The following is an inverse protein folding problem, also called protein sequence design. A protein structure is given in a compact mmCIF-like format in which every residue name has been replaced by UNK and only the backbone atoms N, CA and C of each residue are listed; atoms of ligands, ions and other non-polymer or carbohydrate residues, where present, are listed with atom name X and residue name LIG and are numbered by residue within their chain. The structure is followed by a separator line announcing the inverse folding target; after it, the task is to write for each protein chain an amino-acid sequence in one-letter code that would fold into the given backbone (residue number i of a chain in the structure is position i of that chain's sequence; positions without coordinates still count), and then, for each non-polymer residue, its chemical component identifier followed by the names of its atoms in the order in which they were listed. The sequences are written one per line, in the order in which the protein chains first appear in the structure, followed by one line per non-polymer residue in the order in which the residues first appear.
data_IF_232955274825
#
_entry.id   IF_232955274825
#
_cell.length_a   1.000
_cell.length_b   1.000
_cell.length_c   1.000
_cell.angle_alpha   90.00
_cell.angle_beta   90.00
_cell.angle_gamma   90.00
#
_symmetry.space_group_name_H-M   'P 1'
#
loop_
_entity.id
_entity.type
_entity.pdbx_description
1 polymer ?
#
# COMPACT_ATOMS: atom_id res chain seq x y z
N UNK A 1 24.52 16.03 10.45
CA UNK A 1 24.15 15.04 9.80
C UNK A 1 24.25 13.58 10.11
N UNK A 2 22.80 13.06 10.31
CA UNK A 2 22.47 11.41 10.41
C UNK A 2 23.42 10.72 9.47
N UNK A 3 24.27 10.00 10.03
CA UNK A 3 24.78 8.86 9.11
C UNK A 3 23.79 8.01 7.87
N UNK A 4 23.27 7.65 6.89
CA UNK A 4 22.54 7.30 6.24
C UNK A 4 22.42 5.74 6.83
N UNK A 5 23.65 4.78 7.33
CA UNK A 5 24.13 3.90 7.91
C UNK A 5 23.19 3.39 9.31
N UNK A 6 22.89 4.71 9.99
CA UNK A 6 21.90 4.75 11.56
C UNK A 6 20.91 3.95 11.54
N UNK A 7 20.55 3.44 12.25
CA UNK A 7 19.17 2.76 12.81
C UNK A 7 18.19 4.19 12.98
N UNK A 8 16.84 4.23 11.83
CA UNK A 8 16.14 4.66 12.41
C UNK A 8 14.45 4.90 13.10
N UNK A 9 14.40 3.04 12.88
CA UNK A 9 13.15 2.54 13.19
C UNK A 9 13.25 1.12 13.46
N UNK A 10 12.83 0.57 14.39
CA UNK A 10 12.80 -0.44 14.89
C UNK A 10 11.02 -1.04 14.58
N UNK A 11 10.86 -2.26 13.65
CA UNK A 11 9.32 -2.67 13.69
C UNK A 11 9.72 -3.94 14.35
N UNK A 12 8.46 -4.25 14.93
CA UNK A 12 8.28 -5.50 15.55
C UNK A 12 7.61 -6.41 14.23
N UNK A 13 7.79 -7.60 14.20
CA UNK A 13 7.45 -8.65 13.57
C UNK A 13 6.51 -9.29 14.19
N UNK A 14 5.60 -10.08 14.60
CA UNK A 14 4.53 -11.08 14.91
C UNK A 14 5.25 -12.39 14.35
N UNK A 15 6.47 -12.94 14.70
CA UNK A 15 6.68 -14.35 13.93
C UNK A 15 5.75 -15.47 13.97
N UNK A 16 5.25 -16.08 13.41
CA UNK A 16 4.28 -17.34 13.71
C UNK A 16 4.73 -18.34 14.24
N UNK A 17 6.65 -18.42 14.77
CA UNK A 17 7.38 -19.34 15.73
C UNK A 17 7.90 -19.19 16.47
N UNK A 18 7.61 -17.90 16.94
CA UNK A 18 8.89 -17.81 18.16
C UNK A 18 8.97 -16.32 18.52
N UNK A 19 9.40 -15.95 19.35
CA UNK A 19 9.97 -14.41 19.93
C UNK A 19 9.53 -13.69 18.86
N UNK A 20 8.72 -12.42 19.53
CA UNK A 20 8.64 -11.17 18.43
C UNK A 20 10.28 -10.84 17.77
N UNK A 21 10.13 -10.43 16.80
CA UNK A 21 11.80 -9.62 16.39
C UNK A 21 11.48 -8.26 15.74
N UNK A 22 12.91 -7.48 16.30
CA UNK A 22 12.91 -5.75 16.08
C UNK A 22 13.54 -5.81 14.41
N UNK A 23 12.92 -5.50 13.57
CA UNK A 23 13.54 -5.32 12.30
C UNK A 23 14.48 -3.86 12.51
N UNK A 24 15.74 -3.57 11.80
CA UNK A 24 16.33 -2.14 12.31
C UNK A 24 16.14 -2.19 10.81
N UNK A 25 15.48 -0.61 10.66
CA UNK A 25 15.58 -0.04 9.39
C UNK A 25 16.99 1.16 10.24
N UNK A 26 17.26 1.19 8.78
CA UNK A 26 18.56 3.00 8.92
C UNK A 26 17.30 3.85 7.68
N UNK A 27 18.36 4.78 8.04
CA UNK A 27 17.37 6.21 7.69
C UNK A 27 17.54 5.68 5.72
N UNK A 28 18.67 5.04 5.36
CA UNK A 28 19.25 5.02 3.86
C UNK A 28 17.61 4.00 3.46
N UNK A 29 17.27 3.13 4.33
CA UNK A 29 16.26 1.84 3.98
C UNK A 29 15.19 2.49 3.70
N UNK A 30 14.87 3.56 4.90
CA UNK A 30 13.62 4.31 4.75
C UNK A 30 13.23 5.08 3.46
N UNK A 31 14.63 5.85 3.32
CA UNK A 31 14.27 6.87 1.90
C UNK A 31 14.69 6.13 0.64
N UNK A 32 14.90 5.51 0.61
CA UNK A 32 15.31 4.08 -0.84
C UNK A 32 13.79 3.74 -0.98
N UNK A 33 13.03 2.64 0.01
CA UNK A 33 11.69 2.76 -0.33
C UNK A 33 10.63 3.49 -0.56
N UNK A 34 11.47 4.39 0.19
CA UNK A 34 10.06 5.61 0.00
C UNK A 34 10.30 6.12 -1.46
N UNK A 35 11.52 6.20 -1.65
CA UNK A 35 11.57 6.69 -3.55
C UNK A 35 11.00 5.86 -4.23
N UNK A 36 11.44 3.92 -4.58
CA UNK A 36 11.37 3.09 -5.12
C UNK A 36 9.37 2.99 -5.24
N UNK A 37 8.67 3.50 -4.35
CA UNK A 37 7.52 2.88 -3.92
C UNK A 37 6.52 4.50 -4.63
N UNK A 38 7.31 5.55 -4.24
CA UNK A 38 6.53 6.72 -5.17
C UNK A 38 6.59 6.69 -6.93
N UNK A 39 7.76 6.02 -6.94
CA UNK A 39 8.51 5.78 -8.33
C UNK A 39 7.41 5.08 -8.75
N UNK A 40 6.93 3.77 -8.65
CA UNK A 40 6.03 3.26 -9.25
C UNK A 40 4.87 3.30 -9.16
N UNK A 41 4.30 4.41 -8.28
CA UNK A 41 2.98 4.28 -7.79
C UNK A 41 2.57 5.87 -8.61
N UNK A 42 3.40 6.52 -8.86
CA UNK A 42 3.48 8.05 -9.53
C UNK A 42 2.78 9.00 -8.36
N UNK A 43 2.99 8.83 -7.30
CA UNK A 43 2.52 9.78 -6.45
C UNK A 43 2.98 11.72 -6.59
N UNK A 44 2.13 11.92 -6.41
CA UNK A 44 2.37 13.63 -6.22
C UNK A 44 2.19 14.82 -5.61
N UNK A 45 2.64 15.58 -5.44
CA UNK A 45 1.75 16.57 -4.02
C UNK A 45 0.47 17.06 -4.07
N UNK A 46 -0.44 16.46 -5.10
CA UNK A 46 -1.94 16.27 -4.90
C UNK A 46 -2.12 15.41 -4.59
N UNK A 47 -1.61 14.58 -3.57
CA UNK A 47 -1.98 12.92 -3.19
C UNK A 47 -2.89 13.63 -1.69
N UNK A 48 -4.02 13.49 -1.79
CA UNK A 48 -4.85 13.71 -0.36
C UNK A 48 -5.13 12.34 -0.34
N UNK A 49 -4.69 11.20 0.72
CA UNK A 49 -5.03 10.28 0.86
C UNK A 49 -5.53 9.54 2.25
N UNK A 50 -6.46 9.03 2.14
CA UNK A 50 -7.37 8.30 3.05
C UNK A 50 -6.59 7.15 3.90
N UNK A 51 -6.13 6.57 5.23
CA UNK A 51 -5.29 6.10 5.42
C UNK A 51 -5.80 5.33 6.79
N UNK A 52 -6.14 4.36 6.49
CA UNK A 52 -7.02 2.94 7.67
C UNK A 52 -6.20 2.56 7.72
N UNK A 53 -4.67 2.45 8.15
CA UNK A 53 -3.94 1.66 8.62
C UNK A 53 -3.30 2.09 9.79
N UNK A 54 -2.71 1.20 10.63
CA UNK A 54 -1.69 1.58 11.81
C UNK A 54 -0.53 1.88 11.27
N UNK A 55 0.00 3.13 12.07
CA UNK A 55 1.52 3.49 11.67
C UNK A 55 2.18 2.81 12.35
N UNK A 56 1.88 1.48 13.14
CA UNK A 56 2.68 0.93 14.12
C UNK A 56 3.31 -0.47 13.30
N UNK A 57 2.95 -0.73 11.72
CA UNK A 57 2.86 -1.69 11.04
C UNK A 57 4.03 -0.97 9.64
N UNK A 58 4.33 -1.75 9.06
CA UNK A 58 5.56 -1.15 8.13
C UNK A 58 4.43 -0.71 6.91
N UNK A 59 3.53 -1.22 6.66
CA UNK A 59 2.61 -0.74 5.30
C UNK A 59 2.08 1.00 5.73
N UNK A 60 1.19 1.15 7.00
CA UNK A 60 0.74 2.10 7.27
C UNK A 60 1.73 3.02 7.26
N UNK A 61 3.02 2.90 7.85
CA UNK A 61 4.13 3.31 8.20
C UNK A 61 4.78 4.28 7.12
N UNK A 62 4.97 3.03 6.04
CA UNK A 62 5.49 3.37 4.64
C UNK A 62 4.41 4.58 3.66
N UNK A 63 3.67 4.55 3.74
CA UNK A 63 2.15 4.99 3.36
C UNK A 63 2.23 6.54 3.88
N UNK A 64 2.31 7.13 5.06
CA UNK A 64 2.22 7.87 5.54
C UNK A 64 3.90 8.90 5.01
N UNK A 65 5.11 8.11 5.19
CA UNK A 65 6.26 8.40 4.53
C UNK A 65 6.30 9.06 2.89
N UNK A 66 5.46 8.15 2.21
CA UNK A 66 5.37 8.12 0.90
C UNK A 66 4.57 9.76 0.62
N UNK A 67 3.28 9.82 1.34
CA UNK A 67 2.70 11.26 1.11
C UNK A 67 3.37 12.40 1.50
N UNK A 68 4.15 12.58 2.61
CA UNK A 68 4.38 13.40 3.27
C UNK A 68 5.88 13.74 2.16
N UNK A 69 6.86 12.95 1.56
CA UNK A 69 7.84 13.00 0.70
C UNK A 69 7.73 13.71 -0.21
N UNK A 70 6.05 13.69 -0.76
CA UNK A 70 6.08 14.30 -1.75
C UNK A 70 5.48 15.80 -1.72
N UNK A 71 4.90 16.14 -0.41
CA UNK A 71 4.33 17.41 0.08
C UNK A 71 2.54 17.07 -0.08
N UNK A 72 2.06 15.72 -0.09
CA UNK A 72 0.95 15.51 0.08
C UNK A 72 0.48 15.35 0.89
N UNK A 73 -0.95 15.58 1.32
CA UNK A 73 -2.01 15.27 2.39
C UNK A 73 -2.23 13.64 3.37
N UNK A 74 -2.22 13.91 4.31
CA UNK A 74 -2.85 12.16 4.76
C UNK A 74 -3.82 12.72 6.08
N UNK A 75 -5.13 11.70 5.46
CA UNK A 75 -5.93 11.78 6.29
C UNK A 75 -6.54 10.51 7.16
N UNK A 76 -5.84 10.73 8.53
CA UNK A 76 -5.35 8.90 9.92
C UNK A 76 -6.61 9.07 9.92
N UNK A 77 -7.12 7.40 9.82
CA UNK A 77 -8.52 6.96 10.02
C UNK A 77 -8.19 6.24 11.16
N UNK A 78 -9.19 5.44 12.22
CA UNK A 78 -8.90 4.70 13.32
C UNK A 78 -9.43 2.79 12.71
N UNK A 79 -8.63 2.64 11.63
CA UNK A 79 -9.14 1.45 11.42
C UNK A 79 -10.65 1.58 10.41
N UNK A 80 -11.11 -0.35 10.22
CA UNK A 80 -11.96 -0.02 9.49
C UNK A 80 -13.57 -0.58 10.72
N UNK A 81 -13.18 0.33 11.74
CA UNK A 81 -14.40 0.27 12.82
C UNK A 81 -15.21 0.79 12.41
N UNK A 82 -14.95 2.07 11.69
CA UNK A 82 -16.45 2.42 11.27
C UNK A 82 -16.17 2.86 9.76
N UNK A 83 -16.45 2.20 8.91
CA UNK A 83 -16.10 2.11 7.46
C UNK A 83 -16.34 3.64 7.12
N UNK A 84 -17.96 3.68 7.24
CA UNK A 84 -19.05 4.85 6.98
C UNK A 84 -18.45 6.47 7.47
N UNK A 85 -17.61 6.42 8.14
CA UNK A 85 -17.10 7.68 8.38
C UNK A 85 -15.61 7.89 7.57
N UNK A 86 -15.06 6.83 7.24
CA UNK A 86 -13.39 6.56 6.13
C UNK A 86 -14.62 6.97 4.79
N UNK A 87 -15.29 6.96 4.25
CA UNK A 87 -16.13 7.46 3.35
C UNK A 87 -16.73 8.35 3.46
N UNK A 88 -17.00 8.82 4.37
CA UNK A 88 -17.47 10.40 5.04
C UNK A 88 -16.16 11.09 4.48
N UNK A 89 -15.34 10.61 5.06
CA UNK A 89 -14.11 11.59 5.74
C UNK A 89 -13.27 11.94 4.16
N UNK A 90 -13.36 10.67 3.18
CA UNK A 90 -12.86 10.74 1.76
C UNK A 90 -13.90 11.69 0.94
N UNK A 91 -14.71 11.87 1.20
CA UNK A 91 -15.88 12.87 0.23
C UNK A 91 -15.66 14.27 1.23
N UNK A 92 -15.71 14.41 2.29
CA UNK A 92 -15.36 15.50 3.23
C UNK A 92 -13.99 16.53 2.64
N UNK A 93 -12.92 15.67 2.61
CA UNK A 93 -11.84 16.00 2.29
C UNK A 93 -11.09 15.75 0.55
N UNK A 94 -12.04 15.39 0.16
CA UNK A 94 -11.51 15.54 -1.22
C UNK A 94 -10.37 14.19 -1.50
N UNK A 95 -10.53 13.15 -0.99
CA UNK A 95 -9.58 12.11 -0.50
C UNK A 95 -9.31 11.58 -2.20
N UNK A 96 -8.56 11.71 -2.86
CA UNK A 96 -7.90 10.85 -4.21
C UNK A 96 -7.49 9.82 -4.27
N UNK A 97 -7.06 9.21 -3.17
CA UNK A 97 -6.30 7.85 -2.83
C UNK A 97 -6.56 7.09 -1.28
N UNK A 98 -6.95 5.98 -1.50
CA UNK A 98 -6.87 5.02 -0.19
C UNK A 98 -5.95 4.31 -0.33
N UNK A 99 -4.78 3.59 0.40
CA UNK A 99 -4.40 2.38 0.55
C UNK A 99 -4.41 1.38 2.20
N UNK A 100 -5.02 0.61 1.95
CA UNK A 100 -5.73 -0.75 2.87
C UNK A 100 -5.06 -2.19 2.42
N UNK A 101 -5.12 -3.21 3.51
CA UNK A 101 -4.91 -4.50 3.42
C UNK A 101 -6.55 -4.81 2.63
N UNK A 102 -6.28 -6.08 1.78
CA UNK A 102 -7.46 -6.45 0.97
C UNK A 102 -9.44 -6.48 1.65
N UNK A 103 -8.52 -7.45 2.89
CA UNK A 103 -9.48 -7.22 4.14
C UNK A 103 -10.74 -6.08 4.29
N UNK A 104 -10.13 -4.92 4.51
CA UNK A 104 -10.77 -3.31 4.17
C UNK A 104 -11.25 -3.06 2.88
N UNK A 105 -10.86 -3.24 1.85
CA UNK A 105 -11.12 -3.26 0.72
C UNK A 105 -12.31 -4.12 0.35
N UNK A 106 -12.16 -5.35 1.13
CA UNK A 106 -13.50 -6.85 0.98
C UNK A 106 -15.07 -5.84 1.69
N UNK A 107 -14.94 -5.22 3.04
CA UNK A 107 -15.84 -4.15 3.56
C UNK A 107 -16.40 -3.38 2.80
N UNK A 108 -15.71 -2.56 1.89
CA UNK A 108 -16.13 -1.06 1.64
C UNK A 108 -16.70 -1.84 0.16
N UNK A 109 -16.06 -2.81 -0.55
CA UNK A 109 -16.91 -3.65 -1.35
C UNK A 109 -18.34 -4.31 -1.46
N UNK A 110 -17.99 -4.81 -0.62
CA UNK A 110 -19.11 -5.99 -0.07
C UNK A 110 -20.23 -5.37 0.88
N UNK A 111 -19.86 -4.09 1.39
CA UNK A 111 -21.38 -3.74 2.48
C UNK A 111 -21.52 -2.29 2.32
N UNK A 112 -20.43 -1.29 1.23
CA UNK A 112 -20.61 -0.05 1.38
C UNK A 112 -20.44 0.30 -0.27
N UNK A 113 -20.36 -0.66 -1.08
CA UNK A 113 -20.47 -0.34 -2.39
C UNK A 113 -20.50 0.97 -3.36
N UNK A 114 -22.22 1.31 -2.80
CA UNK A 114 -22.79 1.87 -3.99
C UNK A 114 -21.82 3.38 -2.93
N UNK A 115 -21.84 3.65 -1.99
CA UNK A 115 -20.92 4.74 -1.37
C UNK A 115 -19.65 5.39 -1.79
N UNK A 116 -18.95 3.81 -2.11
CA UNK A 116 -17.30 3.67 -2.37
C UNK A 116 -17.53 4.40 -4.08
N UNK A 117 -18.53 3.72 -4.80
CA UNK A 117 -19.15 4.32 -6.13
C UNK A 117 -19.29 5.37 -6.13
N UNK A 118 -19.14 6.16 -5.14
CA UNK A 118 -19.84 7.82 -5.77
C UNK A 118 -18.58 8.98 -5.46
N UNK A 119 -17.54 7.96 -5.26
CA UNK A 119 -16.23 8.17 -4.76
C UNK A 119 -15.44 7.80 -5.86
N UNK A 120 -15.34 6.53 -6.60
CA UNK A 120 -14.45 5.77 -7.22
C UNK A 120 -14.01 6.77 -8.27
N UNK A 121 -15.05 7.29 -9.51
CA UNK A 121 -14.02 8.05 -10.45
C UNK A 121 -13.15 9.52 -10.31
N UNK A 122 -13.13 9.89 -8.47
CA UNK A 122 -12.16 11.01 -8.21
C UNK A 122 -10.54 10.41 -7.57
N UNK A 123 -10.67 8.74 -7.57
CA UNK A 123 -9.85 8.30 -6.93
C UNK A 123 -8.53 8.14 -8.23
N UNK A 124 -7.41 8.77 -7.44
CA UNK A 124 -6.04 8.24 -8.46
C UNK A 124 -5.13 7.19 -8.42
N UNK A 125 -5.13 7.44 -7.10
CA UNK A 125 -4.67 5.53 -7.05
C UNK A 125 -4.92 4.90 -6.16
N UNK A 126 -4.58 3.46 -5.47
CA UNK A 126 -4.75 2.75 -4.23
C UNK A 126 -3.88 2.23 -4.30
N UNK A 127 -3.41 1.51 -3.44
CA UNK A 127 -2.74 0.77 -2.92
C UNK A 127 -2.90 -0.34 -1.77
N UNK A 128 -2.75 -1.65 -2.75
CA UNK A 128 -3.15 -2.78 -1.21
C UNK A 128 -2.35 -3.71 -1.61
N UNK A 129 -2.00 -4.36 -0.09
CA UNK A 129 -0.94 -5.46 0.39
C UNK A 129 -1.03 -6.19 1.49
N UNK A 130 -0.21 -7.00 1.68
CA UNK A 130 -0.06 -7.70 3.02
C UNK A 130 -1.15 -9.52 2.94
N UNK A 131 -1.88 -9.09 1.97
CA UNK A 131 -2.37 -10.37 1.89
C UNK A 131 -3.26 -11.13 0.89
N UNK A 132 -3.69 -12.14 0.42
CA UNK A 132 -4.46 -12.32 -0.99
C UNK A 132 -5.58 -11.52 -1.02
N UNK A 133 -6.15 -10.83 -2.51
CA UNK A 133 -6.79 -10.31 -2.83
C UNK A 133 -7.76 -11.30 -3.79
N UNK A 134 -9.04 -11.52 -3.37
CA UNK A 134 -9.89 -12.12 -4.61
C UNK A 134 -10.16 -11.41 -5.92
N UNK A 135 -9.80 -12.11 -7.30
CA UNK A 135 -10.12 -11.73 -8.52
C UNK A 135 -11.15 -10.81 -8.70
N UNK A 136 -12.30 -11.02 -8.10
CA UNK A 136 -13.40 -10.48 -8.42
C UNK A 136 -13.32 -9.13 -7.14
N UNK A 137 -12.66 -8.71 -6.60
CA UNK A 137 -12.71 -7.83 -5.81
C UNK A 137 -11.74 -6.52 -6.59
N UNK A 138 -10.64 -7.29 -7.27
CA UNK A 138 -9.69 -6.12 -8.12
C UNK A 138 -10.66 -6.07 -9.20
N UNK A 139 -11.18 -6.74 -10.22
CA UNK A 139 -12.09 -6.61 -11.01
C UNK A 139 -12.99 -5.65 -10.79
N UNK A 140 -14.35 -5.38 -9.26
CA UNK A 140 -15.02 -4.55 -8.47
C UNK A 140 -13.87 -3.23 -8.54
N UNK A 141 -12.84 -3.09 -7.77
CA UNK A 141 -12.37 -2.21 -7.92
C UNK A 141 -12.09 -1.22 -8.67
N UNK A 142 -11.64 -2.21 -10.19
CA UNK A 142 -10.99 -1.44 -11.70
C UNK A 142 -12.18 -0.90 -12.62
N UNK A 143 -13.41 -1.48 -12.22
CA UNK A 143 -14.87 -0.80 -12.57
C UNK A 143 -15.41 0.27 -12.16
N UNK A 144 -15.42 0.23 -10.98
CA UNK A 144 -15.41 1.19 -9.59
C UNK A 144 -14.30 3.10 -10.12
N UNK A 145 -12.84 2.71 -9.77
CA UNK A 145 -12.03 3.29 -9.95
C UNK A 145 -11.37 3.42 -11.45
N UNK A 146 -12.06 4.00 -12.97
CA UNK A 146 -11.60 3.33 -14.05
C UNK A 146 -10.04 4.02 -14.22
N UNK A 147 -9.81 5.70 -13.69
CA UNK A 147 -8.87 6.49 -13.68
C UNK A 147 -7.74 6.18 -12.55
N UNK A 148 -8.01 5.37 -12.18
CA UNK A 148 -6.95 4.83 -10.85
C UNK A 148 -6.05 4.15 -11.53
N UNK A 149 -4.48 4.70 -10.48
CA UNK A 149 -3.68 3.76 -10.92
C UNK A 149 -3.99 2.69 -9.58
N UNK A 150 -3.78 1.52 -9.70
CA UNK A 150 -4.52 0.57 -8.66
C UNK A 150 -3.60 -0.84 -8.74
N UNK A 151 -2.47 -0.31 -7.57
CA UNK A 151 -1.18 -1.55 -7.52
C UNK A 151 -1.18 -2.26 -6.40
N UNK A 152 -1.01 -3.43 -6.40
CA UNK A 152 -0.64 -4.17 -5.27
C UNK A 152 0.68 -4.84 -4.94
N UNK A 153 0.82 -4.90 -3.71
CA UNK A 153 2.66 -5.13 -3.59
C UNK A 153 2.20 -6.41 -2.62
N UNK A 154 3.70 -7.07 -2.71
CA UNK A 154 4.16 -8.01 -2.31
C UNK A 154 5.40 -7.73 -1.66
N UNK A 155 5.73 -7.75 -0.36
CA UNK A 155 6.80 -7.62 0.61
C UNK A 155 6.18 -8.19 1.87
N UNK A 156 7.86 -7.39 2.74
CA UNK A 156 7.83 -7.91 3.89
C UNK A 156 8.43 -6.91 4.97
N UNK A 157 8.72 -6.51 6.24
CA UNK A 157 8.69 -5.63 6.76
C UNK A 157 10.23 -5.39 6.35
N UNK A 158 11.38 -6.17 6.52
CA UNK A 158 12.58 -6.05 6.18
C UNK A 158 13.00 -5.44 4.61
N UNK A 159 12.04 -6.13 3.78
CA UNK A 159 12.20 -5.23 2.24
C UNK A 159 11.12 -4.77 1.76
N UNK A 160 10.26 -4.34 2.74
CA UNK A 160 9.35 -3.42 2.35
C UNK A 160 8.24 -3.95 0.83
N UNK A 161 8.32 -3.17 -0.41
CA UNK A 161 7.63 -3.56 -1.19
C UNK A 161 8.64 -4.02 -2.10
N UNK A 162 8.78 -5.53 -2.01
CA UNK A 162 9.90 -6.27 -3.39
C UNK A 162 8.96 -5.96 -4.63
N UNK A 163 7.91 -6.55 -4.85
CA UNK A 163 7.63 -6.52 -6.13
C UNK A 163 5.61 -5.41 -5.95
N UNK A 164 5.10 -5.09 -7.26
CA UNK A 164 4.20 -4.56 -7.41
C UNK A 164 3.63 -5.13 -8.81
N UNK A 165 2.26 -5.59 -8.84
CA UNK A 165 1.36 -5.44 -10.21
C UNK A 165 0.49 -4.51 -10.06
N UNK A 166 0.13 -3.39 -10.94
CA UNK A 166 -0.68 -2.50 -11.57
C UNK A 166 -1.88 -3.13 -12.38
N UNK A 167 -3.09 -3.03 -11.97
CA UNK A 167 -4.31 -3.87 -12.23
C UNK A 167 -4.83 -3.56 -13.89
N UNK A 168 -5.01 -2.22 -14.12
CA UNK A 168 -5.17 -1.95 -15.18
C UNK A 168 -4.29 -2.04 -16.73
N UNK A 169 -2.87 -2.09 -16.43
CA UNK A 169 -2.39 -2.59 -17.36
C UNK A 169 -1.63 -4.03 -17.60
N UNK A 170 -1.67 -4.60 -16.24
CA UNK A 170 -1.59 -6.24 -16.06
C UNK A 170 -2.95 -7.09 -15.44
N UNK A 171 -3.36 -6.99 -16.78
CA UNK A 171 -4.94 -7.56 -16.44
C UNK A 171 -4.68 -9.09 -16.69
N UNK A 172 -4.16 -9.87 -17.00
CA UNK A 172 -3.65 -11.12 -18.07
C UNK A 172 -3.16 -11.78 -16.66
N UNK A 173 -1.80 -10.88 -15.56
CA UNK A 173 -1.38 -11.37 -14.56
C UNK A 173 -1.84 -10.81 -12.94
N UNK A 174 -3.45 -10.65 -12.64
CA UNK A 174 -3.69 -10.34 -11.62
C UNK A 174 -3.65 -11.58 -10.43
N UNK A 175 -3.42 -12.86 -10.97
CA UNK A 175 -2.91 -14.18 -10.48
C UNK A 175 -1.47 -14.08 -9.92
N UNK A 176 -0.83 -12.68 -9.78
CA UNK A 176 0.58 -13.08 -9.46
C UNK A 176 0.99 -11.63 -8.87
N UNK A 177 1.92 -11.79 -7.93
CA UNK A 177 2.81 -10.78 -7.48
C UNK A 177 2.92 -10.23 -7.79
N UNK A 178 3.49 -9.83 -9.53
CA UNK A 178 3.83 -8.53 -10.46
C UNK A 178 5.46 -8.98 -11.03
N UNK A 179 5.51 -7.49 -10.57
CA UNK A 179 7.33 -7.30 -11.05
C UNK A 179 8.07 -6.80 -9.97
N UNK A 180 8.91 -6.98 -10.06
CA UNK A 180 10.49 -6.55 -8.80
C UNK A 180 10.23 -4.67 -9.19
N UNK A 181 10.17 -4.30 -8.08
CA UNK A 181 9.98 -2.85 -7.68
C UNK A 181 11.15 -1.99 -8.19
N UNK A 182 11.22 -0.96 -8.29
CA UNK A 182 12.57 -0.18 -8.97
C UNK A 182 13.28 -0.28 -8.11
N UNK A 183 14.74 -0.64 -8.70
CA UNK A 183 15.67 -0.74 -7.82
C UNK A 183 16.01 -1.99 -7.06
N UNK A 184 15.06 -3.06 -7.46
CA UNK A 184 15.34 -4.62 -6.66
C UNK A 184 15.08 -5.49 -7.68
N UNK A 185 16.44 -6.47 -7.45
CA UNK A 185 16.20 -7.61 -7.71
C UNK A 185 15.56 -8.79 -6.99
N UNK A 186 14.71 -9.48 -7.81
CA UNK A 186 14.15 -10.95 -7.38
C UNK A 186 14.91 -12.15 -8.51
N UNK A 187 15.24 -13.25 -7.48
CA UNK A 187 15.27 -14.42 -8.15
C UNK A 187 14.64 -15.87 -7.65
N UNK A 188 14.22 -16.50 -8.76
CA UNK A 188 13.61 -17.90 -8.39
C UNK A 188 14.68 -18.69 -8.09
N UNK A 189 15.05 -19.31 -6.81
CA UNK A 189 16.10 -20.49 -6.78
C UNK A 189 15.43 -21.90 -6.86
N UNK A 190 15.61 -22.54 -7.54
CA UNK A 190 14.98 -23.93 -7.74
C UNK A 190 15.89 -24.45 -6.23
N UNK A 191 15.37 -26.03 -5.74
CA UNK A 191 15.55 -26.90 -4.75
C UNK A 191 17.40 -26.62 -4.39
N UNK A 192 18.33 -26.91 -5.24
CA UNK A 192 19.53 -26.91 -5.28
C UNK A 192 20.54 -25.48 -5.45
N UNK A 193 19.09 -24.62 -4.93
CA UNK A 193 19.85 -22.97 -5.47
C UNK A 193 20.40 -22.62 -6.91
N UNK A 194 20.14 -23.34 -7.89
CA UNK A 194 20.61 -22.86 -9.13
C UNK A 194 19.03 -21.93 -9.71
#
# INVERSE_FOLDING_TARGET
KSNDSTTAFILYTTGTTGPKKGVMLSHANLLMATKNINEFMKIGPWAIESLPMRLSHSFGFARLRCVFDVGGTVILENGFLRPERILFNMKLHKANAISSVPAGFSILLDYYKQQFEEIGPQIKYIEIGSAFMRKLHKEILMKLCPNARICMHYGLTEGSRSTFIEFHSEKDKLHTVGKPSPNVEIRIMGENGE
#
